data_IF_837939338609
#
_entry.id   IF_837939338609
#
_cell.length_a   1.000
_cell.length_b   1.000
_cell.length_c   1.000
_cell.angle_alpha   90.00
_cell.angle_beta   90.00
_cell.angle_gamma   90.00
#
_symmetry.space_group_name_H-M   'P 1'
#
loop_
_entity.id
_entity.type
_entity.pdbx_description
1 polymer ?
#
# COMPACT_ATOMS: atom_id res chain seq x y z
N UNK A 1 -0.72 20.60 -12.14
CA UNK A 1 -1.73 19.64 -11.04
C UNK A 1 -0.82 18.33 -10.66
N UNK A 2 0.53 17.97 -11.43
CA UNK A 2 1.58 17.32 -11.10
C UNK A 2 2.11 18.10 -9.80
N UNK A 3 2.48 19.14 -9.85
CA UNK A 3 3.35 19.39 -9.03
C UNK A 3 2.25 20.01 -7.82
N UNK A 4 2.95 19.31 -6.26
CA UNK A 4 2.06 19.95 -5.13
C UNK A 4 2.93 21.44 -4.21
N UNK A 5 2.01 22.42 -4.30
CA UNK A 5 2.05 24.02 -3.88
C UNK A 5 1.63 23.60 -2.24
N UNK A 6 2.53 23.23 -1.61
CA UNK A 6 1.77 22.78 0.11
C UNK A 6 1.41 24.29 0.46
N UNK A 7 0.24 24.63 0.48
CA UNK A 7 -0.34 25.59 1.02
C UNK A 7 -2.11 25.25 0.54
N UNK A 8 -3.04 26.39 1.27
CA UNK A 8 -4.48 26.40 1.17
C UNK A 8 -4.80 26.25 -0.22
N UNK A 9 -4.90 25.61 -1.74
CA UNK A 9 -4.59 25.42 -2.49
C UNK A 9 -5.41 23.78 -2.83
N UNK A 10 -6.79 23.56 -3.36
CA UNK A 10 -7.11 22.60 -3.59
C UNK A 10 -7.53 22.65 -5.47
N UNK A 11 -7.16 21.35 -6.21
CA UNK A 11 -7.20 21.31 -7.17
C UNK A 11 -8.24 20.47 -7.78
N UNK A 12 -9.15 20.59 -8.67
CA UNK A 12 -10.37 19.90 -9.08
C UNK A 12 -9.78 19.64 -11.13
N UNK A 13 -10.06 18.99 -10.79
CA UNK A 13 -10.09 18.14 -11.72
C UNK A 13 -11.63 17.56 -12.43
N UNK A 14 -12.47 17.56 -13.57
CA UNK A 14 -13.41 17.28 -13.66
C UNK A 14 -13.45 16.19 -14.72
N UNK A 15 -14.47 15.54 -14.77
CA UNK A 15 -14.38 14.65 -15.90
C UNK A 15 -15.77 13.49 -16.27
N UNK A 16 -15.62 12.89 -18.00
CA UNK A 16 -17.02 12.51 -18.19
C UNK A 16 -17.05 11.10 -17.74
N UNK A 17 -18.38 10.38 -17.29
CA UNK A 17 -18.28 9.08 -17.04
C UNK A 17 -17.82 8.34 -17.88
N UNK A 18 -17.87 8.42 -19.26
CA UNK A 18 -17.04 7.82 -19.95
C UNK A 18 -15.36 7.44 -19.87
N UNK A 19 -15.34 8.79 -18.91
CA UNK A 19 -13.70 8.34 -19.20
C UNK A 19 -12.56 8.27 -18.11
N UNK A 20 -13.90 7.24 -17.05
CA UNK A 20 -13.49 6.83 -15.92
C UNK A 20 -11.89 6.14 -15.66
N UNK A 21 -11.98 5.14 -16.78
CA UNK A 21 -10.41 4.91 -16.62
C UNK A 21 -9.16 5.37 -16.87
N UNK A 22 -9.62 6.79 -18.06
CA UNK A 22 -8.57 7.25 -18.44
C UNK A 22 -8.24 8.41 -16.95
N UNK A 23 -9.26 8.61 -16.09
CA UNK A 23 -8.99 9.44 -15.44
C UNK A 23 -7.79 8.37 -14.22
N UNK A 24 -8.07 7.27 -14.05
CA UNK A 24 -7.73 6.35 -12.85
C UNK A 24 -6.62 6.32 -13.40
N UNK A 25 -5.84 6.48 -14.40
CA UNK A 25 -4.46 5.81 -15.10
C UNK A 25 -4.29 7.42 -14.72
N UNK A 26 -4.79 8.50 -15.08
CA UNK A 26 -4.22 10.11 -14.68
C UNK A 26 -3.92 10.44 -13.48
N UNK A 27 -4.62 9.69 -12.38
CA UNK A 27 -4.41 9.96 -10.88
C UNK A 27 -3.30 8.71 -10.57
N UNK A 28 -3.40 7.76 -11.08
CA UNK A 28 -2.41 7.08 -10.49
C UNK A 28 -0.82 7.15 -11.40
N UNK A 29 -0.52 7.73 -12.44
CA UNK A 29 0.21 8.37 -12.65
C UNK A 29 0.54 10.05 -12.72
N UNK A 30 -0.07 10.38 -11.95
CA UNK A 30 -0.05 12.03 -11.54
C UNK A 30 1.18 12.37 -10.84
N UNK A 31 1.69 11.59 -9.53
CA UNK A 31 2.52 11.87 -8.86
C UNK A 31 3.07 10.76 -8.66
N UNK A 32 4.75 10.84 -8.13
CA UNK A 32 5.23 9.73 -7.27
C UNK A 32 4.80 9.43 -5.97
N UNK A 33 4.33 10.42 -5.44
CA UNK A 33 3.41 10.11 -3.62
C UNK A 33 2.55 9.67 -3.97
N UNK A 34 2.34 8.75 -2.86
CA UNK A 34 1.32 7.88 -2.67
C UNK A 34 0.93 7.92 -0.93
N UNK A 35 0.55 8.52 -0.28
CA UNK A 35 0.32 8.84 1.17
C UNK A 35 -0.90 7.93 1.20
N UNK A 36 -2.38 9.24 1.21
CA UNK A 36 -3.53 9.02 1.48
C UNK A 36 -4.24 9.16 0.05
N UNK A 37 -5.86 8.63 -0.12
CA UNK A 37 -6.85 8.80 -1.04
C UNK A 37 -7.73 8.31 -0.51
N UNK A 38 -8.71 9.28 -1.13
CA UNK A 38 -10.58 8.44 -0.75
C UNK A 38 -11.03 8.75 -2.14
N UNK A 39 -12.00 7.33 -1.98
CA UNK A 39 -12.87 7.11 -3.13
C UNK A 39 -14.05 7.15 -2.44
N UNK A 40 -15.30 8.13 -2.77
CA UNK A 40 -16.61 8.14 -3.37
C UNK A 40 -17.42 7.56 -4.14
N UNK A 41 -17.99 6.91 -3.85
CA UNK A 41 -19.18 6.08 -4.93
C UNK A 41 -20.22 5.54 -4.11
N UNK A 42 -21.29 5.91 -4.52
CA UNK A 42 -22.70 4.76 -4.22
C UNK A 42 -22.54 3.50 -4.94
N UNK A 43 -22.14 3.07 -6.04
CA UNK A 43 -21.73 2.10 -6.72
C UNK A 43 -20.43 1.58 -6.40
N UNK A 44 -20.94 0.42 -5.74
CA UNK A 44 -19.90 -0.65 -5.14
C UNK A 44 -19.27 -1.23 -6.27
N UNK A 45 -19.71 -1.46 -7.78
CA UNK A 45 -18.56 -1.87 -8.66
C UNK A 45 -17.67 -1.10 -9.35
N UNK A 46 -17.96 0.45 -9.34
CA UNK A 46 -17.05 1.45 -9.63
C UNK A 46 -16.17 1.65 -8.32
N UNK A 47 -16.43 1.06 -6.89
CA UNK A 47 -15.56 1.54 -6.03
C UNK A 47 -14.34 0.39 -5.72
N UNK A 48 -15.32 -0.63 -6.28
CA UNK A 48 -13.86 -1.97 -6.53
C UNK A 48 -13.05 -1.64 -7.55
N UNK A 49 -13.42 -1.63 -8.33
CA UNK A 49 -12.75 -1.02 -9.82
C UNK A 49 -11.68 -0.18 -9.49
N UNK A 50 -11.93 1.18 -9.09
CA UNK A 50 -11.22 2.14 -8.66
C UNK A 50 -9.76 1.56 -7.37
N UNK A 51 -10.84 0.80 -6.53
CA UNK A 51 -9.55 -0.14 -5.89
C UNK A 51 -8.53 -0.53 -6.79
N UNK A 52 -8.60 -1.54 -7.21
CA UNK A 52 -8.17 -2.35 -8.04
C UNK A 52 -7.01 -1.26 -8.89
N UNK A 53 -7.54 -0.48 -9.74
CA UNK A 53 -6.61 0.26 -10.54
C UNK A 53 -5.87 1.45 -9.66
N UNK A 54 -6.05 1.67 -8.61
CA UNK A 54 -5.44 2.52 -7.77
C UNK A 54 -4.57 1.85 -6.60
N UNK A 55 -4.35 0.35 -6.67
CA UNK A 55 -4.26 -0.37 -5.56
C UNK A 55 -2.81 0.29 -4.95
N UNK A 56 -1.43 1.26 -5.69
CA UNK A 56 -0.42 1.47 -5.57
C UNK A 56 -0.41 3.29 -5.19
N UNK A 57 -1.95 3.74 -5.22
CA UNK A 57 -1.52 5.33 -5.72
C UNK A 57 -1.77 5.80 -3.91
N UNK A 58 -2.12 4.77 -2.98
CA UNK A 58 -2.04 5.69 -2.09
C UNK A 58 -1.40 4.76 -0.78
N UNK A 59 -0.87 4.62 0.15
CA UNK A 59 -0.27 3.72 1.64
C UNK A 59 -1.80 3.56 2.47
N UNK A 60 -2.59 4.62 2.18
CA UNK A 60 -3.78 4.40 3.24
C UNK A 60 -4.89 5.13 2.18
N UNK A 61 -6.39 4.15 2.26
CA UNK A 61 -7.02 4.49 1.40
C UNK A 61 -8.45 4.21 2.06
N UNK A 62 -9.41 5.04 1.86
CA UNK A 62 -10.22 5.89 3.05
C UNK A 62 -11.37 5.59 1.49
N UNK A 63 -13.09 4.61 1.85
CA UNK A 63 -14.04 4.73 1.05
C UNK A 63 -15.18 5.63 1.92
N UNK A 64 -15.92 6.24 1.31
CA UNK A 64 -16.66 7.52 1.39
C UNK A 64 -16.39 8.07 3.04
N UNK A 65 -15.32 8.12 2.91
CA UNK A 65 -14.93 9.06 4.11
C UNK A 65 -13.36 10.01 4.05
N UNK A 66 -13.35 10.55 4.72
CA UNK A 66 -12.15 11.90 4.84
C UNK A 66 -11.03 11.19 4.46
N UNK A 67 -9.98 11.93 3.46
CA UNK A 67 -8.54 11.06 3.21
C UNK A 67 -7.46 11.25 4.41
N UNK A 68 -7.85 11.80 5.76
CA UNK A 68 -7.19 11.90 6.65
C UNK A 68 -7.37 11.88 8.19
N UNK A 69 -6.56 11.73 9.24
CA UNK A 69 -6.98 11.25 10.20
C UNK A 69 -6.73 10.19 10.71
N UNK A 70 -5.80 9.78 10.57
CA UNK A 70 -5.48 8.09 11.04
C UNK A 70 -5.88 7.99 12.33
N UNK A 71 -6.22 6.95 13.50
CA UNK A 71 -6.13 7.15 14.36
C UNK A 71 -5.46 5.88 15.18
N UNK A 72 -4.06 6.37 15.82
CA UNK A 72 -3.14 5.54 16.37
C UNK A 72 -4.34 4.08 16.94
N UNK A 73 -4.00 2.81 16.44
CA UNK A 73 -4.71 1.61 17.29
C UNK A 73 -5.90 1.16 16.50
N UNK A 74 -6.68 2.06 15.54
CA UNK A 74 -7.51 1.74 14.90
C UNK A 74 -7.01 1.50 13.48
N UNK A 75 -6.36 2.55 12.99
CA UNK A 75 -5.82 2.49 11.65
C UNK A 75 -4.23 2.82 11.90
N UNK A 76 -3.70 1.81 11.11
CA UNK A 76 -2.17 2.31 10.94
C UNK A 76 -1.70 3.19 9.54
N UNK A 77 -1.01 3.77 9.35
CA UNK A 77 -0.69 4.93 9.10
C UNK A 77 0.86 4.57 8.22
N UNK A 78 1.01 4.96 7.28
CA UNK A 78 2.00 5.01 6.12
C UNK A 78 1.70 4.88 4.70
N UNK A 79 2.66 5.93 4.08
CA UNK A 79 2.46 5.87 2.70
C UNK A 79 3.49 5.16 1.87
N UNK A 80 2.92 4.60 0.34
CA UNK A 80 4.06 4.24 -0.55
C UNK A 80 4.66 5.33 -1.44
N UNK A 81 5.29 4.35 -2.88
CA UNK A 81 6.17 5.01 -3.47
C UNK A 81 6.92 6.65 -2.55
N UNK A 82 7.25 7.34 -3.61
CA UNK A 82 8.07 8.57 -2.49
C UNK A 82 7.34 8.42 -1.10
N UNK A 83 5.99 8.43 -0.59
CA UNK A 83 5.80 9.18 0.13
C UNK A 83 6.57 8.46 2.00
N UNK A 84 6.96 7.15 1.41
CA UNK A 84 7.65 6.14 2.55
C UNK A 84 7.64 4.79 2.53
N UNK A 85 8.13 3.94 3.85
CA UNK A 85 8.21 2.53 2.91
C UNK A 85 6.93 1.52 3.81
N UNK A 86 5.86 2.68 3.54
CA UNK A 86 4.27 1.81 3.82
C UNK A 86 4.35 0.58 5.01
N UNK A 87 5.42 0.99 5.95
CA UNK A 87 5.49 0.11 7.19
C UNK A 87 4.32 0.47 8.31
N UNK A 88 3.41 0.73 8.46
CA UNK A 88 2.18 0.79 9.04
C UNK A 88 2.42 1.53 10.30
N UNK A 89 3.14 2.64 10.77
CA UNK A 89 2.83 2.89 11.88
C UNK A 89 1.81 3.00 13.03
N UNK A 90 1.99 2.34 13.89
CA UNK A 90 0.76 2.19 14.80
C UNK A 90 0.41 0.97 14.62
N UNK A 91 0.88 -0.31 13.81
CA UNK A 91 0.76 -1.55 13.79
C UNK A 91 1.88 -2.53 14.27
N UNK A 92 1.84 -3.71 14.48
CA UNK A 92 2.65 -4.44 15.00
C UNK A 92 3.86 -5.05 13.83
N UNK A 93 3.01 -4.52 12.68
CA UNK A 93 4.58 -4.55 11.51
C UNK A 93 5.46 -3.61 11.33
N UNK A 94 5.55 -2.43 12.11
CA UNK A 94 6.63 -1.57 12.17
C UNK A 94 7.89 -2.11 12.92
N UNK A 95 7.56 -3.04 13.82
CA UNK A 95 8.37 -4.06 14.54
C UNK A 95 9.89 -4.92 13.85
N UNK A 96 9.15 -5.26 12.74
CA UNK A 96 10.17 -5.77 11.56
C UNK A 96 11.23 -4.90 11.19
N UNK A 97 11.32 -3.87 11.43
CA UNK A 97 12.39 -2.55 11.76
C UNK A 97 13.31 -2.81 12.22
N UNK A 98 12.96 -2.73 13.33
CA UNK A 98 13.68 -3.06 14.65
C UNK A 98 14.02 -4.22 14.93
N UNK A 99 14.10 -5.62 14.61
CA UNK A 99 14.19 -6.70 14.75
C UNK A 99 14.93 -7.75 13.78
N UNK A 100 15.65 -8.56 13.84
CA UNK A 100 16.17 -9.55 13.18
C UNK A 100 16.07 -11.04 13.55
N UNK A 101 15.45 -11.60 12.01
CA UNK A 101 14.98 -12.44 12.36
C UNK A 101 15.74 -13.88 12.61
N UNK A 102 16.07 -14.68 13.07
CA UNK A 102 17.14 -15.60 12.86
C UNK A 102 16.35 -17.25 13.44
N UNK A 103 16.49 -17.99 12.56
CA UNK A 103 16.19 -19.38 12.65
C UNK A 103 17.21 -20.27 12.58
N UNK A 104 16.67 -21.64 13.71
CA UNK A 104 17.48 -22.14 14.37
C UNK A 104 17.16 -23.54 14.07
N UNK A 105 17.68 -24.28 13.86
CA UNK A 105 17.38 -25.34 13.27
C UNK A 105 18.58 -26.29 14.02
N UNK A 106 17.91 -27.38 14.28
CA UNK A 106 18.93 -28.87 15.62
C UNK A 106 18.47 -29.45 15.33
N UNK A 107 19.51 -30.83 15.02
CA UNK A 107 18.93 -32.17 14.55
C UNK A 107 19.41 -33.02 15.84
N UNK A 108 18.41 -33.57 16.39
CA UNK A 108 18.82 -34.33 17.72
C UNK A 108 19.99 -36.05 17.23
N UNK A 109 19.38 -36.48 15.87
CA UNK A 109 19.83 -37.45 15.69
C UNK A 109 21.02 -37.31 14.78
N UNK A 110 22.71 -37.57 15.03
CA UNK A 110 23.67 -37.42 14.07
C UNK A 110 23.32 -37.97 12.76
N UNK A 111 23.72 -36.80 11.69
CA UNK A 111 23.87 -37.02 10.16
C UNK A 111 25.13 -38.01 10.15
N UNK A 112 25.01 -39.06 9.59
CA UNK A 112 25.42 -40.51 9.16
C UNK A 112 26.14 -40.61 7.74
N UNK A 113 24.71 -40.13 6.83
CA UNK A 113 25.24 -39.57 5.73
C UNK A 113 25.00 -37.95 4.96
N UNK A 114 26.27 -37.77 4.62
CA UNK A 114 26.66 -36.33 3.66
C UNK A 114 25.71 -36.53 2.52
N UNK A 115 25.37 -37.73 1.77
CA UNK A 115 24.36 -37.49 0.66
C UNK A 115 22.93 -36.72 0.22
N UNK A 116 22.93 -35.87 -0.21
CA UNK A 116 21.84 -35.61 -0.65
C UNK A 116 20.17 -36.27 -1.27
N UNK A 117 19.16 -36.94 -0.57
CA UNK A 117 18.40 -37.71 -1.62
C UNK A 117 18.05 -37.35 -3.00
N UNK A 118 18.84 -36.33 -3.65
CA UNK A 118 17.98 -35.92 -4.96
C UNK A 118 19.56 -36.50 -5.64
N UNK A 119 20.77 -37.06 -4.93
CA UNK A 119 21.57 -37.86 -5.39
C UNK A 119 21.87 -38.94 -5.87
N UNK A 120 20.74 -39.53 -4.88
CA UNK A 120 20.63 -41.03 -5.14
C UNK A 120 19.88 -41.75 -6.35
N UNK A 121 19.87 -41.20 -7.68
CA UNK A 121 18.63 -41.14 -8.47
C UNK A 121 19.67 -41.96 -9.19
#
# INVERSE_FOLDING_TARGET
>A
MREEIFGPVVTVYVYEDASFDETLELIDESTEYALTGSIFARDRKALIHATDRLRNAAGNVYYNEKCTGAVVGQQPFGGARASGTNDKAGSVSIFWRFVSARSIKENFVGLEDFSYPSNLV
#
